data_IF_592996784841
#
_entry.id   IF_592996784841
#
_cell.length_a   1.000
_cell.length_b   1.000
_cell.length_c   1.000
_cell.angle_alpha   90.00
_cell.angle_beta   90.00
_cell.angle_gamma   90.00
#
_symmetry.space_group_name_H-M   'P 1'
#
loop_
_entity.id
_entity.type
_entity.pdbx_description
1 polymer ?
#
# COMPACT_ATOMS: atom_id res chain seq x y z
N UNK A 1 -23.03 62.78 18.22
CA UNK A 1 -23.27 61.55 17.25
C UNK A 1 -22.31 60.93 16.41
N UNK A 2 -22.07 60.24 17.41
CA UNK A 2 -20.31 59.07 17.24
C UNK A 2 -21.05 57.86 16.58
N UNK A 3 -20.65 57.37 15.63
CA UNK A 3 -21.14 55.98 14.80
C UNK A 3 -20.27 55.24 15.81
N UNK A 4 -20.74 54.17 16.71
CA UNK A 4 -19.73 53.32 16.99
C UNK A 4 -19.74 52.02 16.30
N UNK A 5 -18.67 51.88 15.33
CA UNK A 5 -18.37 50.41 14.74
C UNK A 5 -18.19 49.53 15.61
N UNK A 6 -19.14 48.27 15.56
CA UNK A 6 -19.35 47.41 16.11
C UNK A 6 -18.12 46.58 14.67
N UNK A 7 -17.22 46.82 14.82
CA UNK A 7 -16.44 45.67 14.62
C UNK A 7 -17.24 44.19 15.26
N UNK A 8 -17.65 43.31 14.93
CA UNK A 8 -17.86 42.20 14.62
C UNK A 8 -16.86 41.63 14.48
N UNK A 9 -15.35 41.34 15.63
CA UNK A 9 -14.70 40.44 16.06
C UNK A 9 -15.50 39.24 16.50
N UNK A 10 -15.24 38.22 15.66
CA UNK A 10 -15.70 36.45 16.16
C UNK A 10 -14.25 36.10 16.71
N UNK A 11 -15.19 36.66 17.88
CA UNK A 11 -13.94 35.76 19.14
C UNK A 11 -13.21 34.63 18.94
N UNK A 12 -12.42 34.22 18.93
CA UNK A 12 -11.28 33.28 19.16
C UNK A 12 -11.42 31.82 19.78
N UNK A 13 -12.95 30.88 18.89
CA UNK A 13 -13.33 29.89 19.92
C UNK A 13 -12.08 28.51 19.09
N UNK A 14 -10.77 28.50 19.51
CA UNK A 14 -10.27 27.31 18.86
C UNK A 14 -10.61 26.35 19.92
N UNK A 15 -12.18 25.57 19.55
CA UNK A 15 -12.80 24.09 19.71
C UNK A 15 -13.32 23.72 18.42
N UNK A 16 -12.72 22.36 17.99
CA UNK A 16 -13.27 22.17 17.17
C UNK A 16 -13.09 21.88 15.14
N UNK A 17 -12.33 22.91 15.05
CA UNK A 17 -11.58 23.04 13.63
C UNK A 17 -11.05 21.42 13.49
N UNK A 18 -11.80 20.45 13.05
CA UNK A 18 -11.98 18.87 12.45
C UNK A 18 -10.49 19.09 11.69
N UNK A 19 -9.54 18.40 12.21
CA UNK A 19 -8.31 18.29 11.61
C UNK A 19 -8.86 17.58 10.38
N UNK A 20 -10.12 17.99 9.28
CA UNK A 20 -9.89 18.09 7.68
C UNK A 20 -9.27 18.19 7.07
N UNK A 21 -7.76 18.67 7.68
CA UNK A 21 -6.50 18.88 6.81
C UNK A 21 -5.40 17.53 7.21
N UNK A 22 -5.84 16.58 7.55
CA UNK A 22 -5.58 15.75 7.52
C UNK A 22 -5.82 14.94 6.54
N UNK A 23 -6.70 14.72 5.33
CA UNK A 23 -6.85 14.08 4.06
C UNK A 23 -5.89 14.73 3.22
N UNK A 24 -5.36 15.71 3.03
CA UNK A 24 -4.57 16.85 2.06
C UNK A 24 -3.34 15.71 2.71
N UNK A 25 -2.90 15.45 3.81
CA UNK A 25 -1.46 14.15 4.08
C UNK A 25 -2.00 13.09 4.49
N UNK A 26 -3.03 12.75 4.05
CA UNK A 26 -3.50 11.02 3.54
C UNK A 26 -2.68 10.92 2.22
N UNK A 27 -1.45 10.55 1.95
CA UNK A 27 -0.58 9.73 1.13
C UNK A 27 -0.86 8.76 0.76
N UNK A 28 -1.92 8.88 -0.26
CA UNK A 28 -2.60 7.50 -0.62
C UNK A 28 -1.07 6.84 -2.04
N UNK A 29 -1.10 5.71 -1.34
CA UNK A 29 0.11 5.46 -2.05
C UNK A 29 1.22 6.34 -1.85
N UNK A 30 1.87 6.10 -0.58
CA UNK A 30 3.38 6.59 -0.67
C UNK A 30 4.49 6.31 -1.45
N UNK A 31 4.24 6.55 -2.63
CA UNK A 31 5.26 6.54 -3.83
C UNK A 31 6.36 7.72 -3.29
N UNK A 32 7.70 7.68 -3.09
CA UNK A 32 8.41 8.37 -2.78
C UNK A 32 9.27 8.94 -4.50
N UNK A 33 9.35 9.78 -5.17
CA UNK A 33 9.69 10.16 -6.17
C UNK A 33 11.46 10.27 -5.80
N UNK A 34 12.14 9.22 -6.67
CA UNK A 34 13.06 8.98 -6.59
C UNK A 34 14.04 8.70 -7.69
N UNK A 35 15.43 9.08 -8.26
CA UNK A 35 16.01 8.88 -9.18
C UNK A 35 16.80 7.85 -9.28
N UNK A 36 16.78 6.75 -8.35
CA UNK A 36 17.71 5.37 -8.10
C UNK A 36 17.45 4.87 -9.31
N UNK A 37 18.39 3.68 -9.33
CA UNK A 37 18.22 2.72 -10.32
C UNK A 37 17.29 1.73 -9.97
N UNK A 38 16.68 1.52 -9.02
CA UNK A 38 15.72 0.56 -8.89
C UNK A 38 14.54 1.42 -8.73
N UNK A 39 14.59 2.89 -9.24
CA UNK A 39 13.21 3.66 -9.03
C UNK A 39 13.09 3.59 -10.95
N UNK A 40 13.80 3.51 -11.47
CA UNK A 40 14.06 3.32 -13.12
C UNK A 40 13.48 1.69 -13.81
N UNK A 41 13.61 0.78 -12.89
CA UNK A 41 13.45 -0.73 -13.35
C UNK A 41 11.84 -0.53 -13.94
N UNK A 42 11.48 -1.37 -14.56
CA UNK A 42 9.81 -1.80 -15.10
C UNK A 42 9.27 -2.30 -14.07
N UNK A 43 8.30 -1.84 -13.89
CA UNK A 43 7.51 -2.23 -13.02
C UNK A 43 6.96 -3.56 -12.74
N UNK A 44 6.96 -4.02 -13.85
CA UNK A 44 6.60 -5.80 -14.08
C UNK A 44 7.94 -6.58 -13.55
N UNK A 45 8.85 -5.85 -13.87
CA UNK A 45 10.25 -6.84 -13.08
C UNK A 45 10.35 -6.41 -11.70
N UNK A 46 9.77 -5.26 -10.76
CA UNK A 46 9.99 -5.28 -9.74
C UNK A 46 8.47 -5.96 -8.82
N UNK A 47 7.72 -6.09 -9.40
CA UNK A 47 6.21 -7.35 -9.35
C UNK A 47 6.79 -8.66 -9.25
N UNK A 48 7.38 -8.94 -10.04
CA UNK A 48 7.92 -10.79 -10.33
C UNK A 48 9.33 -10.59 -9.27
N UNK A 49 10.13 -9.47 -8.94
CA UNK A 49 11.17 -9.79 -8.07
C UNK A 49 10.66 -10.17 -6.75
N UNK A 50 9.83 -9.15 -6.37
CA UNK A 50 9.11 -8.98 -4.98
C UNK A 50 8.14 -10.39 -4.88
N UNK A 51 7.39 -11.23 -5.80
CA UNK A 51 6.52 -12.12 -6.00
C UNK A 51 7.56 -13.25 -5.56
N UNK A 52 8.83 -13.98 -6.50
CA UNK A 52 9.87 -14.33 -6.17
C UNK A 52 10.42 -14.55 -4.55
N UNK A 53 10.88 -12.93 -3.92
CA UNK A 53 11.11 -13.06 -2.81
C UNK A 53 10.27 -13.51 -2.15
N UNK A 54 9.15 -13.53 -1.81
CA UNK A 54 7.68 -13.66 -0.96
C UNK A 54 8.07 -15.19 -0.78
N UNK A 55 7.87 -15.79 -2.26
CA UNK A 55 7.44 -17.22 -2.60
C UNK A 55 9.16 -17.87 -1.86
N UNK A 56 10.13 -17.15 -2.14
CA UNK A 56 11.48 -17.80 -1.90
C UNK A 56 12.11 -17.96 -0.28
N UNK A 57 11.68 -16.86 0.35
CA UNK A 57 11.39 -16.60 1.76
C UNK A 57 10.40 -17.72 2.90
N UNK A 58 9.53 -18.48 1.81
CA UNK A 58 9.05 -19.66 2.50
C UNK A 58 9.57 -20.74 2.78
N UNK A 59 11.01 -21.12 1.02
CA UNK A 59 11.66 -22.13 1.25
C UNK A 59 12.74 -22.21 1.91
N UNK A 60 13.21 -21.17 3.16
CA UNK A 60 14.81 -20.89 3.72
C UNK A 60 14.22 -21.42 5.19
N UNK A 61 14.76 -22.36 5.25
CA UNK A 61 14.84 -22.96 6.82
C UNK A 61 16.15 -22.78 7.77
N UNK A 62 17.06 -22.33 7.00
CA UNK A 62 18.54 -22.15 7.71
C UNK A 62 18.63 -20.70 8.03
N UNK A 63 19.32 -20.10 8.99
CA UNK A 63 19.93 -19.32 9.61
C UNK A 63 20.61 -18.11 8.86
N UNK A 64 21.88 -19.05 7.84
CA UNK A 64 22.64 -18.80 6.86
C UNK A 64 21.83 -17.93 5.60
N UNK A 65 20.34 -18.34 4.95
CA UNK A 65 19.85 -18.39 4.27
C UNK A 65 19.09 -16.68 4.20
N UNK A 66 18.59 -17.11 5.63
CA UNK A 66 17.67 -15.39 5.90
C UNK A 66 18.81 -14.55 6.15
N UNK A 67 20.15 -14.71 6.46
CA UNK A 67 21.21 -13.88 6.34
C UNK A 67 21.65 -13.22 5.43
N UNK A 68 21.47 -14.48 3.92
CA UNK A 68 21.67 -13.77 2.74
C UNK A 68 20.80 -12.68 1.95
N UNK A 69 19.45 -13.06 2.31
CA UNK A 69 18.25 -12.61 2.30
C UNK A 69 18.20 -11.17 2.64
N UNK A 70 18.32 -11.24 3.47
CA UNK A 70 18.79 -9.81 4.31
C UNK A 70 19.77 -8.89 3.70
N UNK A 71 20.94 -9.55 3.21
CA UNK A 71 22.05 -8.97 2.61
C UNK A 71 21.61 -8.37 1.07
N UNK A 72 20.38 -9.37 0.57
CA UNK A 72 19.95 -9.16 -0.79
C UNK A 72 19.08 -7.81 -0.63
N UNK A 73 18.59 -7.83 0.53
CA UNK A 73 17.17 -6.33 0.35
C UNK A 73 18.02 -5.15 1.25
N UNK A 74 19.13 -5.52 1.90
CA UNK A 74 19.57 -4.50 2.46
C UNK A 74 20.25 -3.70 1.61
N UNK A 75 21.38 -4.55 0.44
CA UNK A 75 21.76 -3.98 -1.19
C UNK A 75 20.86 -2.85 -2.06
N UNK A 76 19.12 -4.01 -1.83
CA UNK A 76 18.62 -3.12 -2.52
C UNK A 76 17.72 -1.61 -1.91
N UNK A 77 17.42 -1.90 -1.10
CA UNK A 77 17.26 -0.73 -0.01
C UNK A 77 18.80 1.04 -0.15
N UNK A 78 19.84 0.20 0.00
CA UNK A 78 20.69 1.00 -0.42
C UNK A 78 20.95 1.67 -1.89
N UNK A 79 20.78 0.74 -2.85
CA UNK A 79 20.44 1.05 -4.21
C UNK A 79 19.31 1.93 -4.31
N UNK A 80 18.31 1.77 -3.20
CA UNK A 80 16.68 2.81 -4.13
C UNK A 80 17.03 3.82 -3.39
N UNK A 81 17.80 4.24 -2.14
CA UNK A 81 17.92 5.28 -1.38
C UNK A 81 16.70 5.73 -0.54
N UNK A 82 16.23 4.83 -0.29
CA UNK A 82 15.02 5.51 0.78
C UNK A 82 15.52 5.44 1.94
N UNK A 83 14.99 6.23 2.55
CA UNK A 83 15.48 6.81 3.77
C UNK A 83 14.39 5.66 4.79
N UNK A 84 15.83 4.92 5.69
CA UNK A 84 15.47 3.94 6.45
C UNK A 84 14.43 4.06 7.52
N UNK A 85 13.70 5.51 7.96
CA UNK A 85 12.40 5.93 8.54
C UNK A 85 11.55 5.65 8.04
N UNK A 86 11.25 5.61 6.69
CA UNK A 86 10.02 4.69 5.87
C UNK A 86 9.38 2.97 6.13
N UNK A 87 11.53 2.82 5.94
CA UNK A 87 11.13 1.24 6.20
C UNK A 87 10.55 0.86 7.85
N UNK A 88 10.93 1.78 8.92
CA UNK A 88 10.59 1.35 10.42
C UNK A 88 9.34 2.12 10.36
N UNK A 89 8.30 2.81 10.08
CA UNK A 89 6.79 3.03 9.64
C UNK A 89 6.29 2.10 9.02
N UNK A 90 6.79 1.44 8.09
CA UNK A 90 6.38 0.36 7.78
C UNK A 90 6.05 -0.99 8.56
N UNK A 91 7.19 -0.94 9.16
CA UNK A 91 7.26 -2.22 10.42
C UNK A 91 6.37 -1.95 11.72
N UNK A 92 6.41 -0.69 12.03
CA UNK A 92 5.60 -0.58 13.55
C UNK A 92 4.20 -0.70 13.53
N UNK A 93 3.30 -0.79 12.60
CA UNK A 93 2.25 -1.20 12.57
C UNK A 93 2.24 -2.90 13.24
N UNK A 94 3.45 -3.90 12.94
CA UNK A 94 3.09 -4.96 12.85
C UNK A 94 4.39 -5.65 13.51
N UNK A 95 4.90 -4.89 14.54
CA UNK A 95 5.98 -5.02 15.38
C UNK A 95 5.41 -5.65 16.73
N UNK A 96 3.90 -5.67 16.97
CA UNK A 96 2.82 -6.16 18.09
C UNK A 96 2.73 -7.63 17.54
N UNK A 97 2.72 -7.81 16.40
CA UNK A 97 2.10 -9.33 15.77
C UNK A 97 3.96 -9.94 15.65
N UNK A 98 4.84 -9.08 15.13
CA UNK A 98 6.41 -10.27 15.63
C UNK A 98 6.81 -10.46 16.99
N UNK A 99 6.63 -9.71 17.94
CA UNK A 99 6.66 -9.54 19.30
C UNK A 99 5.94 -10.48 19.76
N UNK A 100 4.74 -10.77 19.42
CA UNK A 100 3.22 -11.81 19.87
C UNK A 100 4.24 -13.08 18.95
N UNK A 101 4.22 -13.37 17.73
CA UNK A 101 4.43 -14.43 17.60
C UNK A 101 6.14 -15.52 17.98
N UNK A 102 7.06 -14.39 17.96
CA UNK A 102 7.89 -14.49 18.64
C UNK A 102 8.47 -14.91 20.22
N UNK A 103 7.03 -14.23 20.77
CA UNK A 103 6.82 -14.86 22.31
C UNK A 103 6.17 -16.01 22.52
N UNK A 104 5.16 -15.98 21.36
CA UNK A 104 4.10 -17.67 21.50
C UNK A 104 5.45 -19.01 21.29
N UNK A 105 6.10 -18.40 19.91
CA UNK A 105 7.16 -19.71 19.60
C UNK A 105 8.33 -19.58 20.92
N UNK A 106 8.45 -19.15 21.44
CA UNK A 106 9.45 -19.00 22.63
C UNK A 106 9.29 -19.87 23.28
N UNK A 107 7.59 -19.84 24.25
CA UNK A 107 6.91 -20.05 24.92
C UNK A 107 6.17 -21.74 24.63
N UNK A 108 5.46 -21.58 23.31
CA UNK A 108 4.50 -23.13 23.24
C UNK A 108 5.30 -24.19 22.77
N UNK A 109 6.76 -24.11 21.55
CA UNK A 109 7.49 -25.00 21.14
C UNK A 109 7.88 -25.85 22.02
N UNK A 110 7.30 -26.95 21.76
CA UNK A 110 7.96 -28.15 22.73
C UNK A 110 9.43 -28.65 22.03
N UNK A 111 10.37 -29.03 23.07
CA UNK A 111 12.18 -28.72 23.10
C UNK A 111 13.18 -28.94 24.13
N UNK A 112 13.92 -28.44 23.78
CA UNK A 112 15.18 -28.42 25.09
C UNK A 112 14.86 -27.80 26.04
N UNK A 113 14.50 -27.51 27.50
CA UNK A 113 14.14 -26.68 27.97
C UNK A 113 15.64 -25.75 28.74
N UNK A 114 15.49 -24.07 28.32
CA UNK A 114 16.54 -23.41 28.99
C UNK A 114 16.05 -23.29 30.33
N UNK A 115 14.70 -22.60 30.63
CA UNK A 115 14.67 -22.10 31.71
C UNK A 115 12.79 -22.55 31.85
N UNK A 116 12.40 -22.87 32.73
CA UNK A 116 11.34 -23.58 32.89
C UNK A 116 10.05 -22.32 34.18
N UNK A 117 9.27 -21.48 34.30
CA UNK A 117 8.07 -20.70 34.73
C UNK A 117 7.05 -21.25 34.49
N UNK A 118 6.55 -22.64 36.09
CA UNK A 118 5.18 -22.86 35.86
C UNK A 118 4.60 -23.14 34.25
N UNK A 119 3.77 -22.86 33.87
CA UNK A 119 3.28 -23.73 32.57
C UNK A 119 4.08 -23.07 31.59
N UNK A 120 5.11 -22.08 31.20
CA UNK A 120 5.77 -21.49 30.38
C UNK A 120 7.13 -21.77 30.59
N UNK A 121 7.61 -22.87 29.62
CA UNK A 121 8.66 -23.68 29.13
C UNK A 121 9.58 -22.64 28.21
N UNK A 122 10.76 -21.90 28.34
CA UNK A 122 11.59 -21.43 27.41
C UNK A 122 12.35 -22.62 26.90
N UNK A 123 12.47 -22.40 25.47
CA UNK A 123 12.76 -23.86 24.51
C UNK A 123 13.82 -23.36 23.72
N UNK A 124 15.22 -24.11 23.60
CA UNK A 124 15.78 -23.15 22.24
C UNK A 124 15.61 -23.30 21.09
N UNK A 125 14.98 -24.36 20.89
CA UNK A 125 14.22 -24.84 19.62
C UNK A 125 13.01 -23.95 19.41
N UNK A 126 11.70 -23.25 20.47
CA UNK A 126 11.45 -22.19 20.21
C UNK A 126 11.99 -21.03 19.95
N UNK A 127 12.71 -20.62 20.48
CA UNK A 127 13.67 -19.32 20.64
C UNK A 127 14.39 -19.58 18.83
N UNK A 128 14.66 -20.21 18.09
CA UNK A 128 15.09 -20.52 17.24
C UNK A 128 13.89 -20.12 16.14
N UNK A 129 13.05 -20.85 16.30
CA UNK A 129 12.01 -20.68 15.28
C UNK A 129 11.54 -19.79 15.50
N UNK A 130 11.27 -18.91 16.77
CA UNK A 130 10.30 -17.68 16.69
C UNK A 130 11.45 -16.93 16.56
N UNK A 131 12.83 -16.84 16.10
CA UNK A 131 13.83 -16.16 16.10
C UNK A 131 13.32 -15.74 14.23
N UNK A 132 13.47 -17.27 13.52
CA UNK A 132 13.34 -17.27 12.75
C UNK A 132 11.95 -16.78 11.76
N UNK A 133 10.75 -17.06 12.21
CA UNK A 133 9.71 -16.28 11.79
C UNK A 133 9.49 -14.95 12.44
N UNK A 134 10.26 -14.63 13.21
CA UNK A 134 10.14 -12.50 13.12
C UNK A 134 11.17 -11.98 12.04
N UNK A 135 12.26 -12.96 12.16
CA UNK A 135 13.16 -12.71 10.68
C UNK A 135 12.38 -12.54 9.16
N UNK A 136 11.61 -13.44 9.00
CA UNK A 136 11.02 -14.08 7.87
C UNK A 136 10.13 -12.59 7.82
N UNK A 137 9.65 -12.19 8.81
CA UNK A 137 8.22 -11.31 8.66
C UNK A 137 8.64 -9.72 8.44
N UNK A 138 10.21 -9.56 9.07
CA UNK A 138 11.09 -8.11 8.93
C UNK A 138 11.29 -8.38 7.42
N UNK A 139 11.48 -9.07 6.80
CA UNK A 139 11.65 -9.55 5.34
C UNK A 139 10.77 -9.50 4.53
N UNK A 140 9.66 -9.68 4.45
CA UNK A 140 8.56 -9.97 4.01
C UNK A 140 7.92 -8.53 4.00
N UNK A 141 7.88 -7.52 5.05
CA UNK A 141 7.61 -6.30 4.96
C UNK A 141 8.16 -5.17 4.72
N UNK A 142 9.77 -5.65 4.70
CA UNK A 142 10.90 -4.61 4.36
C UNK A 142 10.93 -4.72 2.36
N UNK A 143 11.01 -6.03 2.03
CA UNK A 143 11.21 -6.27 0.51
C UNK A 143 9.82 -6.11 -0.25
N UNK A 144 8.58 -5.88 0.27
CA UNK A 144 7.19 -5.19 -0.15
C UNK A 144 7.03 -3.88 0.02
N UNK A 145 7.38 -3.54 1.16
CA UNK A 145 7.76 -2.17 1.31
C UNK A 145 8.54 -1.12 0.24
N UNK A 146 9.40 -2.38 -0.31
CA UNK A 146 10.46 -1.61 -0.98
C UNK A 146 9.47 -1.34 -2.24
N UNK A 147 8.96 -2.26 -2.72
CA UNK A 147 7.90 -2.38 -3.86
C UNK A 147 6.96 -0.98 -3.97
N UNK A 148 6.42 -0.83 -2.95
CA UNK A 148 5.01 0.12 -2.56
C UNK A 148 5.61 1.36 -2.51
N UNK A 149 6.96 2.03 -2.33
CA UNK A 149 7.40 3.21 -2.04
C UNK A 149 8.26 3.61 -3.39
N UNK A 150 8.87 2.31 -4.06
CA UNK A 150 9.30 3.00 -5.19
C UNK A 150 8.67 2.94 -6.55
N UNK A 151 7.26 2.24 -6.31
CA UNK A 151 6.84 2.61 -7.96
C UNK A 151 5.04 2.91 -7.09
N UNK A 152 4.49 3.95 -8.48
CA UNK A 152 3.21 4.39 -8.08
C UNK A 152 2.54 3.59 -8.52
N UNK A 153 1.07 3.93 -7.96
CA UNK A 153 -0.16 3.27 -7.60
C UNK A 153 -0.29 2.87 -9.25
N UNK A 154 -0.34 3.90 -10.20
CA UNK A 154 -0.65 4.02 -11.74
C UNK A 154 0.50 2.84 -12.46
N UNK A 155 1.87 3.07 -11.87
CA UNK A 155 2.55 2.09 -12.38
C UNK A 155 2.70 0.54 -12.18
N UNK A 156 2.50 0.01 -10.79
CA UNK A 156 1.67 -1.38 -10.40
C UNK A 156 0.69 -2.19 -11.23
N UNK A 157 -0.25 -0.60 -11.65
CA UNK A 157 -1.34 -0.85 -11.85
C UNK A 157 -1.03 -1.47 -13.76
N UNK A 158 -0.58 -0.93 -14.27
CA UNK A 158 0.10 -0.81 -15.78
C UNK A 158 0.70 -2.14 -15.72
N UNK A 159 1.68 -2.69 -14.90
CA UNK A 159 2.46 -3.57 -14.63
C UNK A 159 1.76 -4.87 -14.42
N UNK A 160 1.15 -4.61 -13.35
CA UNK A 160 -0.28 -6.00 -13.23
C UNK A 160 -1.24 -6.57 -14.39
N UNK A 161 -1.63 -5.35 -14.88
CA UNK A 161 -2.45 -5.58 -16.35
C UNK A 161 -1.42 -6.40 -17.78
N UNK A 162 -0.39 -5.97 -17.74
CA UNK A 162 0.37 -6.51 -18.55
C UNK A 162 1.35 -8.29 -17.67
N UNK A 163 1.28 -8.59 -17.04
CA UNK A 163 1.40 -9.52 -16.20
C UNK A 163 0.14 -10.72 -16.34
N UNK A 164 -0.89 -9.64 -16.25
CA UNK A 164 -2.42 -10.22 -16.60
C UNK A 164 -2.80 -10.71 -18.08
N UNK A 165 -1.75 -10.14 -19.03
CA UNK A 165 -2.28 -10.59 -20.45
C UNK A 165 -2.16 -11.81 -21.19
N UNK A 166 -1.63 -12.67 -20.30
CA UNK A 166 -1.16 -13.96 -20.93
C UNK A 166 -2.70 -15.13 -20.50
N UNK A 167 -3.07 -14.08 -19.39
CA UNK A 167 -4.26 -14.76 -19.08
C UNK A 167 -5.98 -14.28 -19.41
N UNK A 168 -5.30 -13.17 -20.48
CA UNK A 168 -6.67 -13.10 -21.58
C UNK A 168 -7.21 -14.81 -22.11
N UNK A 169 -6.48 -15.83 -22.75
CA UNK A 169 -6.93 -16.67 -22.89
C UNK A 169 -7.85 -17.60 -21.82
N UNK A 170 -7.81 -17.55 -20.81
CA UNK A 170 -8.60 -17.60 -19.96
C UNK A 170 -10.00 -17.01 -19.22
N UNK A 171 -10.24 -15.92 -20.47
CA UNK A 171 -11.32 -15.46 -19.89
C UNK A 171 -11.20 -14.11 -19.14
N UNK A 172 -9.90 -13.71 -18.59
CA UNK A 172 -9.61 -12.58 -17.48
C UNK A 172 -9.77 -11.59 -18.60
N UNK A 173 -10.52 -10.47 -18.62
CA UNK A 173 -10.42 -8.69 -18.64
C UNK A 173 -9.59 -8.34 -18.56
N UNK A 174 -8.37 -8.32 -18.56
CA UNK A 174 -7.11 -7.39 -18.22
C UNK A 174 -7.23 -6.15 -18.26
N UNK A 175 -7.28 -5.28 -19.34
CA UNK A 175 -7.49 -4.09 -20.18
C UNK A 175 -8.43 -3.86 -19.47
N UNK A 176 -9.85 -4.06 -19.03
CA UNK A 176 -10.79 -3.31 -18.84
C UNK A 176 -10.83 -3.54 -16.71
N UNK A 177 -10.11 -4.34 -16.78
CA UNK A 177 -9.41 -4.05 -15.17
C UNK A 177 -8.41 -3.10 -14.97
N UNK A 178 -7.63 -2.61 -15.98
CA UNK A 178 -6.98 -1.78 -15.81
C UNK A 178 -7.38 -0.30 -15.77
N UNK A 179 -8.45 -0.12 -16.92
CA UNK A 179 -9.05 0.69 -17.18
C UNK A 179 -9.80 1.44 -15.64
N UNK A 180 -10.18 0.45 -15.10
CA UNK A 180 -11.27 0.44 -13.35
C UNK A 180 -10.58 1.18 -12.71
N UNK A 181 -9.18 0.68 -12.60
CA UNK A 181 -8.25 0.97 -11.72
C UNK A 181 -7.92 2.36 -12.01
N UNK A 182 -7.14 2.84 -13.17
CA UNK A 182 -6.96 3.96 -13.86
C UNK A 182 -7.73 4.80 -13.16
N UNK A 183 -9.11 4.78 -13.84
CA UNK A 183 -10.26 5.82 -13.53
C UNK A 183 -10.59 5.86 -11.87
N UNK A 184 -10.96 4.58 -11.16
CA UNK A 184 -11.10 5.09 -9.66
C UNK A 184 -9.55 5.74 -8.76
N UNK A 185 -8.51 5.55 -9.48
CA UNK A 185 -7.03 6.12 -9.28
C UNK A 185 -7.43 7.88 -9.39
N UNK A 186 -7.60 7.96 -10.64
CA UNK A 186 -8.22 9.32 -11.38
C UNK A 186 -8.88 10.30 -10.12
N UNK A 187 -10.18 8.95 -9.75
CA UNK A 187 -10.98 9.86 -9.28
C UNK A 187 -11.15 9.56 -7.78
N UNK A 188 -10.37 9.22 -7.18
CA UNK A 188 -10.14 9.41 -5.19
C UNK A 188 -9.43 10.70 -5.29
N UNK A 189 -8.73 11.10 -5.55
CA UNK A 189 -8.45 13.38 -5.36
C UNK A 189 -9.82 13.82 -5.40
N UNK A 190 -10.56 13.30 -6.15
CA UNK A 190 -11.72 14.33 -6.75
C UNK A 190 -12.90 14.28 -5.54
N UNK A 191 -13.25 12.49 -5.50
CA UNK A 191 -14.00 12.35 -4.41
C UNK A 191 -13.68 12.78 -3.12
N UNK A 192 -12.69 12.41 -2.56
CA UNK A 192 -11.95 13.39 -1.54
C UNK A 192 -12.08 15.19 -1.91
N UNK A 193 -11.98 15.92 -2.17
CA UNK A 193 -12.09 17.62 -2.41
C UNK A 193 -13.50 17.57 -2.47
N UNK A 194 -14.49 17.07 -3.42
CA UNK A 194 -16.01 16.73 -2.93
C UNK A 194 -16.44 16.60 -1.58
N UNK A 195 -16.16 15.58 -0.86
CA UNK A 195 -16.16 14.91 0.36
C UNK A 195 -15.99 16.29 1.26
N UNK A 196 -15.08 17.02 1.34
CA UNK A 196 -14.47 18.29 2.15
C UNK A 196 -15.08 19.12 1.65
N UNK A 197 -15.68 19.36 0.63
CA UNK A 197 -16.75 20.45 0.50
C UNK A 197 -18.33 20.02 1.05
N UNK A 198 -18.65 18.85 0.30
CA UNK A 198 -19.89 18.55 1.46
C UNK A 198 -20.14 18.53 2.92
N UNK A 199 -18.91 18.43 3.40
CA UNK A 199 -18.76 18.46 4.45
C UNK A 199 -18.76 19.32 5.58
N UNK A 200 -17.88 19.93 4.99
CA UNK A 200 -17.79 21.74 5.25
C UNK A 200 -19.59 22.46 5.32
N UNK A 201 -20.16 22.47 4.38
CA UNK A 201 -21.40 22.60 3.91
C UNK A 201 -22.81 22.01 4.71
N UNK A 202 -22.37 21.25 5.26
CA UNK A 202 -23.34 20.17 6.09
C UNK A 202 -22.75 20.71 7.66
N UNK A 203 -21.93 21.34 7.91
CA UNK A 203 -21.29 21.75 8.92
C UNK A 203 -22.02 23.37 9.54
N UNK A 204 -21.79 23.98 8.40
CA UNK A 204 -22.61 25.06 8.18
C UNK A 204 -23.78 25.29 8.56
N UNK A 205 -24.45 24.02 8.15
CA UNK A 205 -25.83 24.23 7.98
C UNK A 205 -25.93 23.03 9.24
N UNK A 206 -25.31 23.27 10.60
CA UNK A 206 -25.77 23.14 11.73
C UNK A 206 -25.43 21.06 11.75
N UNK A 207 -25.40 20.67 11.17
CA UNK A 207 -24.39 18.76 11.28
C UNK A 207 -23.68 19.07 11.98
N UNK A 208 -23.60 18.11 13.18
CA UNK A 208 -22.49 17.61 13.76
C UNK A 208 -21.88 16.12 13.45
N UNK A 209 -21.12 15.90 12.96
CA UNK A 209 -20.35 14.29 12.66
C UNK A 209 -19.59 14.17 13.63
N UNK A 210 -19.20 14.33 15.04
CA UNK A 210 -18.54 14.37 15.77
C UNK A 210 -18.82 13.90 17.05
N UNK A 211 -20.08 14.64 17.12
CA UNK A 211 -20.66 14.11 18.78
C UNK A 211 -22.28 12.77 19.02
N UNK A 212 -22.46 12.39 19.64
CA UNK A 212 -23.31 11.39 20.29
C UNK A 212 -22.77 10.09 20.07
N UNK A 213 -23.73 9.32 19.89
CA UNK A 213 -23.97 7.81 19.98
C UNK A 213 -22.93 7.16 19.32
N UNK A 214 -22.43 6.00 18.74
CA UNK A 214 -22.54 5.38 17.51
C UNK A 214 -23.48 5.24 16.25
N UNK A 215 -24.83 5.13 16.65
CA UNK A 215 -26.02 4.98 15.85
C UNK A 215 -26.46 6.55 15.44
N UNK A 216 -26.02 7.34 16.49
CA UNK A 216 -26.29 9.11 16.03
C UNK A 216 -25.10 9.53 14.82
N UNK A 217 -23.71 8.97 15.19
CA UNK A 217 -22.90 9.57 14.24
C UNK A 217 -22.65 8.34 12.61
N UNK A 218 -23.74 7.66 12.74
CA UNK A 218 -23.96 7.09 11.72
C UNK A 218 -24.98 7.51 11.16
N UNK A 219 -25.91 7.89 11.20
CA UNK A 219 -26.95 8.80 11.17
C UNK A 219 -26.59 10.34 10.28
N UNK A 220 -25.73 10.65 11.00
CA UNK A 220 -25.21 12.02 10.51
C UNK A 220 -24.69 11.92 9.75
N UNK A 221 -24.14 10.75 8.81
CA UNK A 221 -23.47 10.60 7.44
C UNK A 221 -24.12 10.78 6.57
N UNK A 222 -25.66 10.02 7.01
CA UNK A 222 -26.51 10.48 5.70
C UNK A 222 -26.30 11.71 4.83
N UNK A 223 -26.12 12.89 5.48
CA UNK A 223 -26.15 13.95 4.11
C UNK A 223 -25.46 14.29 4.10
N UNK A 224 -24.13 13.49 4.49
CA UNK A 224 -22.73 13.28 3.16
C UNK A 224 -22.81 12.48 1.88
N UNK A 225 -23.40 10.95 3.01
CA UNK A 225 -23.22 9.87 1.63
C UNK A 225 -24.28 10.15 0.51
N UNK A 226 -25.43 10.19 0.71
CA UNK A 226 -26.22 10.73 -0.31
C UNK A 226 -25.47 11.40 -1.80
N UNK A 227 -25.30 12.80 -1.43
CA UNK A 227 -24.78 13.85 -2.63
C UNK A 227 -23.87 13.05 -3.19
N UNK A 228 -22.56 12.60 -2.31
CA UNK A 228 -21.73 11.84 -2.53
C UNK A 228 -21.82 11.05 -3.48
N UNK A 229 -22.32 10.11 -3.50
CA UNK A 229 -23.04 8.96 -4.13
C UNK A 229 -24.10 9.72 -5.72
N UNK A 230 -25.32 10.57 -5.52
CA UNK A 230 -25.11 10.96 -6.82
C UNK A 230 -24.37 11.69 -7.51
N UNK A 231 -23.55 12.35 -6.95
CA UNK A 231 -22.30 13.00 -7.69
C UNK A 231 -21.50 12.11 -8.57
N UNK A 232 -21.17 11.16 -7.87
CA UNK A 232 -20.13 9.61 -7.97
C UNK A 232 -21.09 8.90 -9.20
N UNK A 233 -22.23 8.92 -9.70
CA UNK A 233 -22.91 8.42 -10.57
C UNK A 233 -22.70 9.40 -11.84
N UNK A 234 -23.46 10.32 -11.31
CA UNK A 234 -23.55 11.79 -12.74
C UNK A 234 -22.15 11.65 -13.41
N UNK A 235 -20.95 11.87 -12.34
CA UNK A 235 -19.88 11.31 -13.43
C UNK A 235 -19.29 10.61 -13.88
N UNK A 236 -19.83 9.51 -13.47
CA UNK A 236 -19.37 8.14 -13.90
C UNK A 236 -20.33 8.08 -15.62
N UNK A 237 -21.67 8.28 -15.56
CA UNK A 237 -22.73 9.00 -16.72
C UNK A 237 -21.91 9.96 -17.74
N UNK A 238 -21.40 10.83 -17.08
CA UNK A 238 -20.81 11.96 -18.05
C UNK A 238 -19.31 11.51 -18.74
N UNK A 239 -18.85 10.70 -17.74
CA UNK A 239 -17.31 9.89 -18.50
C UNK A 239 -18.10 8.79 -19.73
N UNK A 240 -18.60 8.10 -19.32
CA UNK A 240 -18.81 7.05 -20.08
C UNK A 240 -19.18 7.61 -21.37
N UNK A 241 -21.08 9.16 -21.49
CA UNK A 241 -20.72 9.51 -23.00
C UNK A 241 -19.44 10.14 -23.52
N UNK A 242 -18.83 10.55 -22.56
CA UNK A 242 -17.82 11.25 -22.99
C UNK A 242 -16.27 10.52 -24.13
N UNK A 243 -16.25 9.55 -22.97
CA UNK A 243 -15.76 7.95 -23.82
C UNK A 243 -16.37 7.62 -25.02
N UNK A 244 -17.46 7.48 -25.13
CA UNK A 244 -18.36 7.28 -26.12
C UNK A 244 -18.56 8.32 -27.32
N UNK A 245 -18.20 9.33 -27.25
CA UNK A 245 -18.50 10.53 -28.19
C UNK A 245 -16.56 10.68 -28.60
N UNK A 246 -15.84 9.86 -28.04
CA UNK A 246 -14.55 9.56 -28.56
C UNK A 246 -14.20 8.10 -29.10
N UNK A 247 -14.95 8.05 -29.14
CA UNK A 247 -15.14 5.97 -30.22
C UNK A 247 -14.66 5.20 -29.23
N UNK A 248 -14.31 5.26 -27.27
CA UNK A 248 -13.88 4.19 -27.16
C UNK A 248 -14.29 3.23 -26.93
N UNK A 249 -14.26 2.44 -27.86
CA UNK A 249 -14.64 1.13 -27.60
C UNK A 249 -13.14 0.02 -27.44
N UNK A 250 -14.01 -0.83 -26.23
CA UNK A 250 -12.90 -1.52 -25.18
C UNK A 250 -12.21 -2.25 -26.14
N UNK A 251 -11.46 -3.25 -25.65
CA UNK A 251 -10.81 -4.11 -26.67
C UNK A 251 -9.60 -4.33 -26.92
N UNK A 252 -9.16 -5.49 -28.15
CA UNK A 252 -8.62 -5.56 -29.02
C UNK A 252 -8.15 -5.05 -29.94
N UNK A 253 -6.99 -4.58 -30.42
CA UNK A 253 -6.65 -3.75 -31.29
C UNK A 253 -5.81 -2.29 -31.40
N UNK A 254 -6.08 -1.83 -29.74
CA UNK A 254 -5.60 -0.75 -29.21
C UNK A 254 -4.32 -0.43 -28.87
N UNK A 255 -3.53 0.47 -29.26
CA UNK A 255 -2.19 1.68 -29.32
C UNK A 255 -2.65 1.52 -27.95
N UNK A 256 -1.17 1.79 -27.14
CA UNK A 256 -1.27 2.13 -25.74
C UNK A 256 -0.02 3.38 -25.83
N UNK A 257 -0.32 4.63 -25.67
CA UNK A 257 0.53 5.55 -25.48
C UNK A 257 1.94 5.88 -24.52
N UNK A 258 1.94 5.07 -23.53
CA UNK A 258 2.79 4.82 -22.51
C UNK A 258 2.91 3.22 -22.59
N UNK A 259 4.39 2.87 -23.42
CA UNK A 259 4.68 1.28 -23.10
C UNK A 259 5.77 1.37 -22.37
N UNK A 260 5.45 0.28 -21.92
CA UNK A 260 6.76 -0.08 -20.84
C UNK A 260 7.62 -1.23 -21.74
N UNK A 261 8.54 -0.34 -21.52
CA UNK A 261 9.85 -1.01 -22.12
C UNK A 261 10.90 -1.77 -21.78
N UNK A 262 10.57 -3.02 -21.73
CA UNK A 262 12.56 -3.85 -20.73
C UNK A 262 13.52 -3.68 -21.45
N UNK A 263 14.15 -2.90 -20.32
CA UNK A 263 15.42 -2.51 -20.63
C UNK A 263 16.04 -3.81 -20.41
N UNK A 264 17.75 -3.54 -20.74
CA UNK A 264 18.74 -5.09 -20.75
C UNK A 264 19.32 -5.01 -18.84
N UNK A 265 18.81 -3.81 -18.05
CA UNK A 265 18.86 -3.68 -16.94
C UNK A 265 18.02 -4.99 -16.23
N UNK A 266 16.84 -4.53 -16.88
CA UNK A 266 14.97 -5.38 -16.16
C UNK A 266 15.83 -6.86 -16.37
N UNK A 267 16.17 -7.02 -17.26
CA UNK A 267 16.48 -9.00 -17.74
C UNK A 267 17.59 -9.09 -16.76
N UNK A 268 18.87 -8.15 -15.93
CA UNK A 268 19.82 -8.81 -15.41
C UNK A 268 19.25 -8.80 -13.56
N UNK A 269 18.59 -7.96 -13.31
CA UNK A 269 17.83 -8.15 -12.12
C UNK A 269 16.91 -8.94 -11.79
N UNK A 270 15.99 -9.70 -13.11
CA UNK A 270 15.30 -10.67 -12.80
C UNK A 270 15.64 -11.86 -12.77
N UNK A 271 17.10 -12.04 -13.32
CA UNK A 271 17.37 -13.21 -14.06
C UNK A 271 18.57 -13.40 -12.78
N UNK A 272 19.44 -12.12 -12.00
CA UNK A 272 19.36 -12.42 -10.99
C UNK A 272 19.14 -12.45 -9.66
N UNK A 273 17.83 -12.27 -9.22
CA UNK A 273 17.27 -12.46 -8.39
C UNK A 273 16.58 -13.92 -8.46
N UNK A 274 15.91 -14.42 -9.75
CA UNK A 274 15.65 -16.07 -9.81
C UNK A 274 16.51 -16.88 -9.28
N UNK A 275 17.99 -16.50 -9.84
CA UNK A 275 18.89 -17.48 -9.58
C UNK A 275 19.36 -17.51 -8.45
N UNK A 276 19.34 -16.64 -7.94
CA UNK A 276 19.83 -15.98 -6.16
C UNK A 276 19.02 -16.51 -5.53
N UNK A 277 17.43 -16.50 -5.72
CA UNK A 277 16.04 -17.27 -4.85
C UNK A 277 16.51 -18.69 -4.87
N UNK A 278 16.47 -19.33 -6.25
CA UNK A 278 16.67 -20.62 -6.79
C UNK A 278 18.17 -21.43 -5.68
N UNK A 279 19.20 -20.63 -5.73
CA UNK A 279 20.42 -21.44 -5.11
C UNK A 279 19.94 -21.17 -3.40
N UNK A 280 19.50 -20.09 -3.16
CA UNK A 280 18.81 -20.10 -1.64
C UNK A 280 18.13 -21.16 -1.39
N UNK A 281 17.51 -21.86 -2.11
CA UNK A 281 15.93 -22.79 -1.93
C UNK A 281 17.06 -23.86 -2.17
N UNK A 282 18.09 -24.19 -2.67
CA UNK A 282 18.93 -25.14 -3.02
C UNK A 282 19.74 -25.16 -2.06
N UNK A 283 19.94 -24.53 -0.65
CA UNK A 283 21.42 -24.25 0.04
C UNK A 283 20.77 -24.35 1.25
N UNK A 284 19.35 -23.94 1.30
CA UNK A 284 19.17 -23.48 2.89
C UNK A 284 18.19 -24.78 3.38
#
# INVERSE_FOLDING_TARGET
MRQKKRSWQCSGGKRGLVPVATFRNIAIGQYIPGESMLHRLDPRTKIAVTLLLVVGLFFIDSYLGYGLAALYIALAVLNSGIPARFLFRGLKPVIIIILLTFALNSFLTEGEIIWQWGFLSLTKEGLYKGGLLAVRLILLIVGTSILTLTTSPLALTDGLESLLRPGRRVGIPAHELAMMMTIALRFIPTLLEETEKIMKAQMARGADFESGNLLQRAKSLLPLLVPLFVSAFRRADELAIAMEARCYRGGEGRTKLKQLAFRPADFFVLAGSGVFIVWLALVA
#
